data_IF_099825819665
#
_entry.id   IF_099825819665
#
_cell.length_a   1.000
_cell.length_b   1.000
_cell.length_c   1.000
_cell.angle_alpha   90.00
_cell.angle_beta   90.00
_cell.angle_gamma   90.00
#
_symmetry.space_group_name_H-M   'P 1'
#
loop_
_entity.id
_entity.type
_entity.pdbx_description
1 polymer ?
#
# COMPACT_ATOMS: atom_id res chain seq x y z
N UNK A 1 -56.31 -3.33 -24.70
CA UNK A 1 -56.83 -4.97 -24.25
C UNK A 1 -55.65 -4.74 -23.31
N UNK A 2 -55.06 -4.46 -22.30
CA UNK A 2 -55.56 -5.46 -21.43
C UNK A 2 -54.42 -6.58 -20.92
N UNK A 3 -54.26 -6.82 -19.89
CA UNK A 3 -54.03 -8.08 -18.93
C UNK A 3 -52.60 -7.80 -17.73
N UNK A 4 -53.21 -6.96 -17.00
CA UNK A 4 -52.04 -7.34 -15.95
C UNK A 4 -52.29 -7.83 -15.16
N UNK A 5 -51.74 -9.31 -14.75
CA UNK A 5 -52.01 -10.27 -13.27
C UNK A 5 -51.47 -9.73 -12.35
N UNK A 6 -52.75 -9.34 -11.82
CA UNK A 6 -52.70 -8.89 -9.72
C UNK A 6 -52.84 -10.62 -9.42
N UNK A 7 -51.95 -10.83 -7.99
CA UNK A 7 -51.88 -11.20 -7.19
C UNK A 7 -51.20 -11.72 -6.43
N UNK A 8 -50.69 -10.76 -5.18
CA UNK A 8 -50.96 -11.79 -3.92
C UNK A 8 -50.43 -11.15 -2.88
N UNK A 9 -51.85 -10.55 -1.90
CA UNK A 9 -51.64 -9.93 -1.15
C UNK A 9 -51.43 -10.58 0.43
N UNK A 10 -50.31 -10.71 0.93
CA UNK A 10 -49.47 -11.98 2.33
C UNK A 10 -49.35 -11.00 3.45
N UNK A 11 -50.22 -10.04 4.28
CA UNK A 11 -50.36 -9.35 5.47
C UNK A 11 -50.46 -9.58 6.69
N UNK A 12 -49.36 -9.14 7.59
CA UNK A 12 -49.31 -8.96 8.68
C UNK A 12 -48.05 -10.63 9.24
N UNK A 13 -47.63 -9.58 10.16
CA UNK A 13 -47.22 -9.14 11.25
C UNK A 13 -45.96 -8.82 11.93
N UNK A 14 -45.87 -7.68 12.46
CA UNK A 14 -45.13 -6.87 13.14
C UNK A 14 -44.52 -7.84 14.29
N UNK A 15 -43.01 -8.19 14.26
CA UNK A 15 -42.68 -8.39 16.02
C UNK A 15 -41.45 -7.70 16.24
N UNK A 16 -41.50 -6.53 17.07
CA UNK A 16 -40.43 -6.11 17.53
C UNK A 16 -39.88 -6.85 18.67
N UNK A 17 -38.95 -7.67 19.04
CA UNK A 17 -38.45 -8.18 19.71
C UNK A 17 -37.32 -7.22 20.25
N UNK A 18 -37.05 -6.54 21.63
CA UNK A 18 -36.40 -6.12 21.85
C UNK A 18 -35.80 -7.71 23.08
N UNK A 19 -34.62 -7.57 22.68
CA UNK A 19 -33.80 -8.36 23.33
C UNK A 19 -32.82 -7.38 24.28
N UNK A 20 -33.00 -7.83 25.24
CA UNK A 20 -32.14 -6.95 26.80
C UNK A 20 -30.27 -6.82 26.27
N UNK A 21 -29.90 -5.26 27.54
CA UNK A 21 -28.93 -5.64 27.23
C UNK A 21 -28.36 -6.47 28.02
N UNK A 22 -27.23 -7.25 27.95
CA UNK A 22 -26.22 -7.65 28.62
C UNK A 22 -24.42 -6.62 28.58
N UNK A 23 -24.74 -5.48 29.40
CA UNK A 23 -23.64 -5.00 30.19
C UNK A 23 -22.32 -6.43 30.19
N UNK A 24 -21.68 -6.10 29.34
CA UNK A 24 -20.63 -7.31 29.58
C UNK A 24 -19.18 -6.88 28.99
N UNK A 25 -18.86 -5.82 28.13
CA UNK A 25 -17.86 -5.33 27.62
C UNK A 25 -16.64 -5.39 28.46
N UNK A 26 -16.12 -5.99 29.43
CA UNK A 26 -14.47 -5.86 29.78
C UNK A 26 -14.17 -5.57 28.69
N UNK A 27 -13.56 -4.43 29.05
CA UNK A 27 -12.40 -3.78 28.14
C UNK A 27 -11.06 -4.42 28.56
N UNK A 28 -11.23 -5.64 28.22
CA UNK A 28 -9.59 -6.37 28.19
C UNK A 28 -8.98 -6.02 27.07
N UNK A 29 -8.00 -5.35 27.44
CA UNK A 29 -7.36 -4.28 26.45
C UNK A 29 -7.11 -4.73 25.09
N UNK A 30 -7.42 -4.33 23.50
CA UNK A 30 -6.65 -4.59 22.90
C UNK A 30 -5.70 -3.11 22.96
N UNK A 31 -4.32 -3.85 23.54
CA UNK A 31 -3.40 -3.48 23.29
C UNK A 31 -2.69 -4.08 22.06
N UNK A 32 -3.37 -3.48 20.56
CA UNK A 32 -2.09 -4.45 19.52
C UNK A 32 -0.09 -4.54 20.22
N UNK A 33 -0.21 -4.91 20.15
CA UNK A 33 1.46 -5.78 20.58
C UNK A 33 2.14 -4.83 19.26
N UNK A 34 2.40 -3.82 19.56
CA UNK A 34 3.70 -2.79 19.16
C UNK A 34 4.07 -3.31 17.56
N UNK A 35 4.72 -5.18 17.80
CA UNK A 35 5.12 -5.48 16.93
C UNK A 35 4.40 -6.17 15.78
N UNK A 36 2.96 -6.62 15.83
CA UNK A 36 2.12 -6.93 15.03
C UNK A 36 1.50 -5.83 13.87
N UNK A 37 1.15 -4.51 14.27
CA UNK A 37 0.85 -3.69 13.81
C UNK A 37 2.31 -3.35 12.90
N UNK A 38 3.49 -3.22 13.49
CA UNK A 38 4.56 -2.83 12.77
C UNK A 38 4.55 -3.63 11.48
N UNK A 39 4.46 -4.93 11.25
CA UNK A 39 4.38 -6.29 10.31
C UNK A 39 3.92 -5.59 9.49
N UNK A 40 2.28 -5.39 9.74
CA UNK A 40 1.29 -5.39 8.79
C UNK A 40 1.50 -4.19 7.81
N UNK A 41 1.94 -2.73 8.61
CA UNK A 41 2.19 -1.86 8.00
C UNK A 41 3.52 -1.54 7.25
N UNK A 42 4.88 -2.81 7.53
CA UNK A 42 5.78 -2.87 6.86
C UNK A 42 5.18 -3.59 5.42
N UNK A 43 4.78 -5.01 5.43
CA UNK A 43 4.24 -5.57 4.25
C UNK A 43 2.88 -4.99 3.66
N UNK A 44 2.33 -3.86 3.70
CA UNK A 44 1.24 -2.95 2.98
C UNK A 44 2.12 -1.98 2.04
N UNK A 45 3.27 -1.62 2.89
CA UNK A 45 4.11 -0.45 2.38
C UNK A 45 5.10 -1.29 1.48
N UNK A 46 5.45 -3.06 1.48
CA UNK A 46 6.38 -3.35 0.65
C UNK A 46 5.76 -3.47 -0.68
N UNK A 47 4.20 -3.91 -0.58
CA UNK A 47 3.20 -4.15 -1.76
C UNK A 47 3.25 -3.25 -2.56
N UNK A 48 3.11 -1.92 -2.31
CA UNK A 48 2.94 -0.84 -2.75
C UNK A 48 4.07 -0.28 -3.48
N UNK A 49 5.52 -0.60 -2.45
CA UNK A 49 6.38 0.41 -3.29
C UNK A 49 6.89 -1.25 -4.37
N UNK A 50 6.56 -2.10 -4.22
CA UNK A 50 6.88 -3.25 -5.04
C UNK A 50 6.04 -2.95 -6.62
N UNK A 51 4.98 -2.30 -6.66
CA UNK A 51 4.23 -2.17 -7.68
C UNK A 51 4.78 -0.63 -8.81
N UNK A 52 5.09 0.06 -8.08
CA UNK A 52 5.83 1.13 -7.93
C UNK A 52 7.57 1.11 -8.60
N UNK A 53 8.02 0.26 -8.06
CA UNK A 53 9.43 -0.28 -8.45
C UNK A 53 9.68 -0.92 -10.08
N UNK A 54 8.43 -2.01 -9.76
CA UNK A 54 7.90 -2.49 -11.21
C UNK A 54 7.88 -1.48 -12.32
N UNK A 55 6.69 -0.83 -12.08
CA UNK A 55 6.98 0.14 -13.10
C UNK A 55 7.92 1.09 -13.89
N UNK A 56 8.95 1.96 -12.61
CA UNK A 56 9.95 2.06 -12.14
C UNK A 56 11.23 1.54 -13.40
N UNK A 57 10.69 0.22 -13.51
CA UNK A 57 11.93 -0.91 -13.73
C UNK A 57 11.54 -0.55 -15.64
N UNK A 58 9.80 -0.86 -15.64
CA UNK A 58 9.42 -0.85 -16.98
C UNK A 58 9.54 0.15 -17.79
N UNK A 59 9.66 1.38 -17.32
CA UNK A 59 9.69 2.59 -17.81
C UNK A 59 11.39 3.13 -17.94
N UNK A 60 12.22 2.11 -17.45
CA UNK A 60 13.92 2.21 -17.80
C UNK A 60 14.22 1.27 -18.89
N UNK A 61 13.21 0.34 -19.27
CA UNK A 61 13.48 -0.55 -20.28
C UNK A 61 13.75 -1.81 -20.01
N UNK A 62 13.39 -2.00 -18.69
CA UNK A 62 13.89 -3.00 -17.68
C UNK A 62 12.93 -3.86 -17.05
N UNK A 63 11.62 -4.49 -17.74
CA UNK A 63 10.42 -5.00 -17.54
C UNK A 63 10.46 -6.15 -16.81
N UNK A 64 10.38 -6.03 -15.35
CA UNK A 64 10.63 -7.26 -14.61
C UNK A 64 9.89 -8.63 -14.65
N UNK A 65 10.60 -9.66 -15.00
CA UNK A 65 9.77 -11.27 -14.84
C UNK A 65 8.84 -11.54 -13.29
N UNK A 66 7.43 -11.19 -14.13
CA UNK A 66 6.44 -11.74 -12.64
C UNK A 66 6.65 -10.64 -11.68
N UNK A 67 7.23 -10.92 -10.52
CA UNK A 67 6.69 -10.18 -9.40
C UNK A 67 8.41 -10.09 -9.04
N UNK A 68 8.85 -8.47 -8.00
CA UNK A 68 9.71 -8.49 -7.30
C UNK A 68 9.20 -9.35 -6.04
N UNK A 69 10.20 -10.24 -5.29
CA UNK A 69 9.98 -10.42 -3.73
C UNK A 69 10.50 -9.43 -3.23
N UNK A 70 9.65 -8.68 -2.33
CA UNK A 70 10.00 -7.37 -1.22
C UNK A 70 9.96 -8.29 -0.17
N UNK A 71 11.15 -7.63 0.86
CA UNK A 71 10.59 -7.59 2.54
C UNK A 71 10.95 -6.32 3.27
N UNK A 72 10.35 -5.84 3.72
CA UNK A 72 10.65 -5.00 4.69
C UNK A 72 11.86 -4.91 5.85
N UNK A 73 12.64 -4.00 5.89
CA UNK A 73 13.77 -4.24 6.77
C UNK A 73 13.51 -3.38 8.32
N UNK A 74 12.83 -4.07 9.67
CA UNK A 74 12.13 -3.85 10.28
C UNK A 74 13.47 -2.97 11.53
N UNK A 75 14.91 -3.07 10.85
CA UNK A 75 16.05 -3.35 11.95
C UNK A 75 15.82 -1.52 12.18
N UNK A 76 15.60 -0.72 10.99
CA UNK A 76 15.58 0.42 11.19
C UNK A 76 14.05 1.39 11.89
N UNK A 77 14.41 1.79 13.06
CA UNK A 77 13.33 2.77 13.75
C UNK A 77 12.42 3.65 13.61
N UNK A 78 13.05 4.49 12.51
CA UNK A 78 12.87 6.26 11.68
C UNK A 78 12.08 5.54 10.56
N UNK A 79 13.06 4.67 9.62
CA UNK A 79 13.21 5.20 8.19
C UNK A 79 12.21 3.27 7.95
N UNK A 80 11.45 3.53 7.30
CA UNK A 80 10.77 2.03 6.08
C UNK A 80 11.66 2.22 5.45
N UNK A 81 12.63 0.56 5.49
CA UNK A 81 13.31 0.47 4.24
C UNK A 81 12.79 -1.33 3.77
N UNK A 82 12.30 -0.77 2.62
CA UNK A 82 11.80 -1.87 1.62
C UNK A 82 12.75 -2.75 0.54
N UNK A 83 13.56 -3.66 0.67
CA UNK A 83 14.21 -4.45 -0.26
C UNK A 83 13.74 -5.54 -1.30
N UNK A 84 13.87 -5.16 -2.61
CA UNK A 84 12.70 -6.25 -3.79
C UNK A 84 13.77 -6.94 -4.50
N UNK A 85 13.53 -8.08 -4.60
CA UNK A 85 14.65 -8.42 -5.81
C UNK A 85 13.70 -9.68 -6.76
N UNK A 86 14.70 -9.41 -7.94
CA UNK A 86 14.08 -10.39 -9.04
C UNK A 86 14.69 -10.76 -10.00
N UNK A 87 13.88 -11.06 -11.71
CA UNK A 87 14.61 -11.09 -12.81
C UNK A 87 13.90 -10.39 -13.59
N UNK A 88 14.77 -9.31 -14.80
CA UNK A 88 14.57 -8.98 -15.51
C UNK A 88 13.70 -9.68 -16.59
N UNK A 89 13.13 -9.38 -17.85
CA UNK A 89 12.85 -10.72 -18.94
C UNK A 89 14.07 -10.83 -19.72
N UNK A 90 15.18 -10.04 -19.81
CA UNK A 90 16.67 -10.73 -20.09
C UNK A 90 17.31 -11.21 -18.97
N UNK A 91 16.38 -12.22 -18.17
CA UNK A 91 16.92 -12.78 -17.54
C UNK A 91 18.22 -11.89 -16.42
N UNK A 92 18.42 -10.74 -16.87
CA UNK A 92 19.04 -9.59 -15.36
C UNK A 92 19.02 -9.61 -14.15
N UNK A 93 19.86 -9.50 -13.14
CA UNK A 93 19.64 -9.91 -11.50
C UNK A 93 18.79 -8.72 -11.57
N UNK A 94 17.48 -8.04 -11.12
CA UNK A 94 16.85 -6.96 -10.68
C UNK A 94 17.12 -6.49 -8.90
N UNK A 95 17.41 -5.37 -8.52
CA UNK A 95 17.32 -5.00 -7.13
C UNK A 95 16.72 -3.71 -6.91
N UNK A 96 15.95 -3.13 -6.09
CA UNK A 96 15.23 -2.20 -5.83
C UNK A 96 15.43 -2.12 -4.47
N UNK A 97 15.91 -0.69 -4.14
CA UNK A 97 15.92 -0.33 -2.27
C UNK A 97 14.95 1.01 -2.42
N UNK A 98 14.21 0.77 -1.30
CA UNK A 98 13.38 2.14 -1.04
C UNK A 98 13.18 2.59 0.71
N UNK A 99 13.53 4.17 0.67
CA UNK A 99 13.68 4.09 2.00
C UNK A 99 12.68 5.07 2.21
N UNK A 100 11.55 5.41 2.99
CA UNK A 100 10.46 6.10 3.66
C UNK A 100 10.59 6.50 4.99
N UNK A 101 11.11 7.89 5.22
CA UNK A 101 10.79 8.50 6.63
C UNK A 101 8.97 8.10 6.98
N UNK A 102 8.92 7.40 8.37
CA UNK A 102 7.72 7.23 8.74
C UNK A 102 6.98 8.16 9.19
N UNK A 103 7.85 9.60 10.17
CA UNK A 103 7.08 10.41 10.09
C UNK A 103 6.79 11.33 9.50
N UNK A 104 7.23 11.23 8.05
CA UNK A 104 6.67 11.92 7.57
C UNK A 104 5.51 11.40 6.14
N UNK A 105 5.74 10.07 6.60
CA UNK A 105 4.24 9.27 6.12
C UNK A 105 2.96 9.68 6.98
N UNK A 106 3.48 9.54 8.19
CA UNK A 106 2.66 9.65 9.57
C UNK A 106 1.68 11.14 9.15
N UNK A 107 2.23 12.11 8.52
CA UNK A 107 1.91 14.02 7.99
C UNK A 107 1.09 13.81 7.04
N UNK A 108 1.08 12.65 6.24
CA UNK A 108 0.91 13.19 5.25
C UNK A 108 -0.41 13.44 5.01
N UNK A 109 -1.29 14.25 4.06
CA UNK A 109 -2.84 14.55 3.99
C UNK A 109 -3.64 13.38 3.34
N UNK A 110 -4.90 13.11 4.16
CA UNK A 110 -5.97 12.31 3.48
C UNK A 110 -5.92 12.10 2.22
N UNK A 111 -5.68 11.37 1.31
CA UNK A 111 -5.65 11.06 -0.15
C UNK A 111 -4.61 11.82 -1.31
N UNK A 112 -3.78 12.28 -0.22
CA UNK A 112 -2.32 12.18 -1.03
C UNK A 112 -1.53 10.73 -0.78
N UNK A 113 -1.69 10.78 -2.58
CA UNK A 113 -1.09 9.12 -3.21
C UNK A 113 0.74 9.50 -3.00
N UNK A 114 1.31 10.55 -3.02
CA UNK A 114 2.65 10.81 -2.48
C UNK A 114 3.34 10.11 -1.80
N UNK A 115 4.64 9.26 -2.58
CA UNK A 115 5.16 8.63 -1.68
C UNK A 115 6.98 9.00 -1.69
N UNK A 116 7.08 10.52 -1.14
CA UNK A 116 8.44 11.03 -0.68
C UNK A 116 9.73 10.23 -0.10
N UNK A 117 10.61 9.62 -0.53
CA UNK A 117 11.65 9.31 -0.24
C UNK A 117 12.85 8.64 -1.20
N UNK A 118 13.50 7.83 -0.62
CA UNK A 118 14.84 7.88 -1.64
C UNK A 118 15.13 6.06 -2.34
N UNK A 119 14.91 6.46 -3.28
CA UNK A 119 14.30 4.99 -4.18
C UNK A 119 15.63 4.74 -5.01
N UNK A 120 15.79 3.27 -5.44
CA UNK A 120 17.24 3.18 -6.02
C UNK A 120 17.06 2.10 -6.86
N UNK A 121 16.84 1.28 -7.95
CA UNK A 121 16.78 0.67 -9.04
C UNK A 121 17.95 0.06 -9.58
N UNK A 122 18.74 -0.72 -9.53
CA UNK A 122 19.37 -1.56 -10.02
C UNK A 122 19.30 -3.02 -11.03
N UNK A 123 20.11 -3.36 -12.22
CA UNK A 123 19.95 -4.53 -13.22
C UNK A 123 21.16 -4.86 -13.25
N UNK A 124 21.51 -6.18 -12.55
CA UNK A 124 23.55 -6.66 -12.32
C UNK A 124 24.10 -5.80 -12.02
N UNK A 125 23.71 -4.80 -11.33
CA UNK A 125 24.32 -4.10 -9.89
C UNK A 125 24.43 -2.86 -10.73
N UNK A 126 24.34 -2.80 -11.51
CA UNK A 126 24.11 -1.31 -12.36
C UNK A 126 23.07 -0.38 -12.04
N UNK A 127 23.23 0.77 -11.81
CA UNK A 127 22.05 2.03 -11.37
C UNK A 127 21.50 2.30 -12.62
N UNK A 128 19.97 2.11 -12.86
CA UNK A 128 19.11 1.93 -13.72
C UNK A 128 18.16 3.57 -13.80
N UNK A 129 18.00 3.39 -12.06
CA UNK A 129 17.23 4.73 -11.93
C UNK A 129 17.74 5.21 -10.29
N UNK A 130 17.28 6.18 -9.95
CA UNK A 130 17.46 7.13 -9.04
C UNK A 130 16.41 7.94 -8.78
N UNK A 131 15.52 8.09 -7.26
CA UNK A 131 14.59 9.15 -7.64
C UNK A 131 14.27 9.19 -5.97
N UNK A 132 13.58 10.15 -5.72
CA UNK A 132 13.06 10.38 -4.37
C UNK A 132 11.71 10.79 -4.34
N UNK A 133 11.26 10.45 -4.72
CA UNK A 133 9.24 10.62 -4.79
C UNK A 133 8.86 9.38 -5.95
N UNK A 134 7.81 8.26 -5.63
CA UNK A 134 6.77 8.34 -6.36
C UNK A 134 5.78 8.98 -6.33
N UNK A 135 4.99 8.83 -7.70
CA UNK A 135 3.64 9.59 -7.54
C UNK A 135 3.73 11.02 -6.65
N UNK A 136 4.76 11.56 -6.88
CA UNK A 136 5.03 12.52 -6.79
C UNK A 136 4.45 14.06 -8.01
N UNK A 137 3.52 15.14 -7.74
CA UNK A 137 3.61 15.73 -9.07
C UNK A 137 4.53 16.57 -9.17
N UNK A 138 5.37 16.55 -10.70
CA UNK A 138 6.69 17.53 -10.98
C UNK A 138 6.96 18.55 -9.98
N UNK A 139 7.77 18.89 -8.87
CA UNK A 139 7.67 20.16 -8.30
C UNK A 139 8.26 21.48 -9.60
N UNK A 140 7.79 22.12 -9.61
CA UNK A 140 8.02 23.13 -10.82
C UNK A 140 9.25 24.05 -9.87
N UNK A 141 9.73 24.32 -10.18
CA UNK A 141 11.20 25.24 -9.78
C UNK A 141 10.48 26.68 -9.42
N UNK A 142 10.13 26.80 -8.13
CA UNK A 142 9.72 28.33 -7.76
C UNK A 142 10.77 29.52 -8.42
N UNK A 143 10.54 29.77 -9.51
CA UNK A 143 11.49 30.91 -10.16
C UNK A 143 11.79 30.93 -11.57
N UNK A 144 10.78 30.12 -12.50
CA UNK A 144 10.21 29.88 -13.75
C UNK A 144 9.61 31.11 -14.26
N UNK A 145 9.34 32.37 -13.73
CA UNK A 145 8.90 33.49 -14.74
C UNK A 145 9.32 34.54 -14.92
#
# INVERSE_FOLDING_TARGET
MAGIGDLSMGRRTTSAVLVALTAGLLLAGCAPELGEFKRVTGELSAALLRQEAQDAFARKGHPIQGKLKCRPDIKQPTDLVVECTGLTHAEAEAHFTGMIDRYRLARQDPGDASLPGKYRGTVDGKEVFRMNCFSCKPHLPSGAS
#
